data_IF_540168044806
#
_entry.id   IF_540168044806
#
_cell.length_a   1.000
_cell.length_b   1.000
_cell.length_c   1.000
_cell.angle_alpha   90.00
_cell.angle_beta   90.00
_cell.angle_gamma   90.00
#
_symmetry.space_group_name_H-M   'P 1'
#
loop_
_entity.id
_entity.type
_entity.pdbx_description
1 polymer ?
#
# COMPACT_ATOMS: atom_id res chain seq x y z
N UNK A 1 -3.05 -2.65 19.50
CA UNK A 1 -4.11 -3.27 18.40
C UNK A 1 -3.08 -3.83 17.46
N UNK A 2 -3.94 -5.27 16.91
CA UNK A 2 -3.00 -5.41 15.93
C UNK A 2 -4.78 -5.87 14.51
N UNK A 3 -4.56 -5.36 13.13
CA UNK A 3 -5.34 -5.49 12.16
C UNK A 3 -4.62 -6.60 11.01
N UNK A 4 -5.76 -8.23 10.70
CA UNK A 4 -5.34 -8.66 10.07
C UNK A 4 -5.75 -8.40 8.95
N UNK A 5 -5.85 -8.19 7.86
CA UNK A 5 -6.22 -7.87 6.27
C UNK A 5 -5.85 -9.46 5.26
N UNK A 6 -6.62 -10.12 4.76
CA UNK A 6 -6.20 -11.05 4.23
C UNK A 6 -5.80 -10.81 2.47
N UNK A 7 -4.77 -11.41 2.14
CA UNK A 7 -4.42 -10.44 0.76
C UNK A 7 -5.67 -10.70 -0.52
N UNK A 8 -6.62 -11.81 0.03
CA UNK A 8 -7.87 -12.30 -1.14
C UNK A 8 -8.53 -10.44 -0.58
N UNK A 9 -8.90 -10.38 0.79
CA UNK A 9 -9.79 -9.25 1.02
C UNK A 9 -9.35 -7.64 0.11
N UNK A 10 -8.45 -7.65 0.35
CA UNK A 10 -7.49 -6.12 -0.04
C UNK A 10 -7.67 -6.70 -1.75
N UNK A 11 -7.16 -7.61 -2.38
CA UNK A 11 -7.37 -7.80 -3.59
C UNK A 11 -9.06 -7.47 -4.09
N UNK A 12 -9.83 -7.70 -3.61
CA UNK A 12 -11.46 -7.68 -3.33
C UNK A 12 -11.78 -6.55 -3.23
N UNK A 13 -11.32 -5.30 -1.89
CA UNK A 13 -11.92 -4.41 -1.81
C UNK A 13 -11.03 -3.39 -3.13
N UNK A 14 -10.03 -3.35 -3.95
CA UNK A 14 -9.00 -2.56 -4.99
C UNK A 14 -9.74 -2.56 -5.81
N UNK A 15 -10.01 -4.17 -6.39
CA UNK A 15 -10.98 -4.53 -7.61
C UNK A 15 -12.96 -4.09 -7.29
N UNK A 16 -12.93 -4.00 -6.19
CA UNK A 16 -14.95 -3.40 -6.31
C UNK A 16 -14.70 -1.87 -6.13
N UNK A 17 -13.69 -1.13 -5.67
CA UNK A 17 -13.91 0.24 -4.95
C UNK A 17 -13.15 0.81 -6.59
N UNK A 18 -12.17 0.61 -6.39
CA UNK A 18 -11.15 1.24 -7.56
C UNK A 18 -11.28 0.70 -8.81
N UNK A 19 -11.98 -0.81 -9.25
CA UNK A 19 -11.65 -1.30 -10.92
C UNK A 19 -10.09 -1.92 -11.00
N UNK A 20 -9.84 -2.19 -9.68
CA UNK A 20 -8.06 -2.43 -9.96
C UNK A 20 -7.85 -3.67 -9.64
N UNK A 21 -7.56 -4.52 -10.73
CA UNK A 21 -7.53 -6.07 -10.27
C UNK A 21 -5.81 -6.51 -10.44
N UNK A 22 -4.69 -6.73 -8.96
CA UNK A 22 -4.12 -7.12 -9.23
C UNK A 22 -3.77 -8.51 -8.44
N UNK A 23 -2.73 -9.22 -8.45
CA UNK A 23 -2.17 -9.81 -7.71
C UNK A 23 -1.02 -9.49 -6.85
N UNK A 24 -1.55 -10.15 -5.69
CA UNK A 24 -0.66 -9.91 -4.23
C UNK A 24 0.47 -11.08 -3.98
N UNK A 25 1.62 -11.03 -4.15
CA UNK A 25 2.50 -12.57 -3.42
C UNK A 25 3.48 -11.82 -2.29
N UNK A 26 3.33 -12.40 -0.98
CA UNK A 26 3.95 -12.29 0.12
C UNK A 26 5.58 -12.89 -0.33
N UNK A 27 6.22 -11.96 -0.16
CA UNK A 27 7.68 -12.46 -0.86
C UNK A 27 8.41 -12.79 0.61
N UNK A 28 8.17 -11.56 1.65
CA UNK A 28 9.24 -11.64 2.86
C UNK A 28 8.31 -10.82 4.11
N UNK A 29 8.67 -10.31 5.26
CA UNK A 29 7.88 -9.80 6.05
C UNK A 29 7.81 -8.17 6.00
N UNK A 30 8.77 -7.63 5.22
CA UNK A 30 9.17 -6.48 4.75
C UNK A 30 8.57 -6.45 2.88
N UNK A 31 8.14 -7.05 2.04
CA UNK A 31 8.48 -7.35 0.92
C UNK A 31 7.00 -7.72 0.16
N UNK A 32 5.99 -7.36 -0.51
CA UNK A 32 5.08 -7.42 -0.71
C UNK A 32 5.10 -7.64 -2.58
N UNK A 33 5.28 -8.78 -3.22
CA UNK A 33 4.91 -8.62 -4.98
C UNK A 33 3.48 -7.91 -5.71
N UNK A 34 3.40 -7.17 -6.20
CA UNK A 34 2.25 -6.72 -6.98
C UNK A 34 2.34 -6.96 -8.46
N UNK A 35 1.68 -7.60 -8.92
CA UNK A 35 1.60 -7.79 -10.36
C UNK A 35 -0.14 -7.34 -10.75
N UNK A 36 0.24 -6.44 -11.72
CA UNK A 36 -0.70 -5.54 -12.66
C UNK A 36 -0.73 -5.79 -14.08
N UNK A 37 -0.30 -5.16 -14.38
CA UNK A 37 0.26 -4.95 -16.06
C UNK A 37 2.00 -5.64 -15.99
N UNK A 38 2.67 -5.24 -15.31
CA UNK A 38 4.13 -5.69 -14.70
C UNK A 38 4.22 -6.46 -13.36
N UNK A 39 5.10 -6.86 -13.21
CA UNK A 39 4.97 -7.01 -11.40
C UNK A 39 6.35 -6.29 -11.08
N UNK A 40 5.87 -6.02 -9.62
CA UNK A 40 6.76 -4.97 -8.95
C UNK A 40 6.52 -5.23 -7.71
N UNK A 41 7.79 -4.96 -6.96
CA UNK A 41 8.00 -5.87 -5.72
C UNK A 41 8.50 -4.45 -4.74
N UNK A 42 7.36 -4.55 -3.84
CA UNK A 42 6.80 -3.12 -2.63
C UNK A 42 7.39 -3.67 -1.45
N UNK A 43 8.78 -2.56 -1.06
CA UNK A 43 9.85 -3.13 -0.19
C UNK A 43 9.18 -2.04 1.40
N UNK A 44 8.60 -2.23 2.62
CA UNK A 44 8.23 -1.60 3.79
C UNK A 44 9.68 -0.41 3.79
N UNK A 45 9.62 0.91 3.24
CA UNK A 45 10.87 1.49 3.78
C UNK A 45 10.76 2.51 5.45
N UNK A 46 9.22 2.77 5.73
CA UNK A 46 9.38 3.64 6.93
C UNK A 46 7.63 3.61 7.13
N UNK A 47 7.06 3.90 8.37
CA UNK A 47 6.23 3.20 8.87
C UNK A 47 5.72 4.60 9.87
N UNK A 48 5.37 5.37 9.22
CA UNK A 48 4.71 6.45 10.22
C UNK A 48 3.48 6.81 10.54
N UNK A 49 3.08 8.09 11.78
CA UNK A 49 1.72 8.32 11.59
C UNK A 49 1.21 8.28 10.70
N UNK A 50 -0.16 7.35 10.72
CA UNK A 50 -1.00 7.04 9.51
C UNK A 50 -0.49 7.19 8.13
N UNK A 51 0.76 7.04 8.24
CA UNK A 51 1.77 6.87 6.53
C UNK A 51 2.39 5.44 6.56
N UNK A 52 2.33 5.37 5.60
CA UNK A 52 3.40 4.16 5.26
C UNK A 52 3.88 4.53 3.94
N UNK A 53 5.49 4.72 4.11
CA UNK A 53 6.03 4.59 3.03
C UNK A 53 6.44 3.47 2.20
N UNK A 54 6.89 2.90 1.07
CA UNK A 54 7.22 1.92 -0.10
C UNK A 54 8.11 1.95 -0.60
N UNK A 55 8.90 1.90 -1.06
CA UNK A 55 10.12 1.60 -2.05
C UNK A 55 9.96 0.34 -3.02
N UNK A 56 9.93 0.90 -4.07
CA UNK A 56 9.15 -0.29 -5.07
C UNK A 56 10.30 -0.60 -6.44
N UNK A 57 10.96 -1.97 -6.11
CA UNK A 57 11.48 -2.55 -7.64
C UNK A 57 11.21 -2.96 -8.30
N UNK A 58 11.68 -2.52 -9.88
CA UNK A 58 11.33 -3.03 -10.86
C UNK A 58 12.01 -3.41 -11.67
N UNK A 59 12.47 -4.49 -12.15
CA UNK A 59 13.71 -4.74 -13.44
C UNK A 59 13.49 -3.95 -14.31
N UNK A 60 14.71 -3.99 -15.11
CA UNK A 60 15.17 -2.81 -15.82
C UNK A 60 13.69 -1.96 -17.10
N UNK A 61 12.96 -3.52 -17.64
CA UNK A 61 12.14 -3.00 -18.76
C UNK A 61 11.04 -2.79 -17.84
N UNK A 62 10.78 -3.41 -16.80
CA UNK A 62 9.41 -2.97 -15.69
C UNK A 62 9.50 -1.68 -15.48
N UNK A 63 10.93 -1.10 -15.29
CA UNK A 63 11.17 0.56 -14.59
C UNK A 63 10.31 1.20 -15.79
N UNK A 64 10.63 0.89 -16.77
CA UNK A 64 9.63 1.50 -17.97
C UNK A 64 8.28 1.59 -17.93
N UNK A 65 7.81 0.59 -17.75
CA UNK A 65 6.91 0.15 -17.80
C UNK A 65 5.72 0.33 -16.93
N UNK A 66 6.55 0.83 -15.65
CA UNK A 66 6.01 1.18 -14.57
C UNK A 66 6.27 2.95 -14.38
N UNK A 67 6.95 3.51 -15.01
CA UNK A 67 6.90 5.03 -15.66
C UNK A 67 5.69 4.96 -16.46
N UNK A 68 5.96 4.38 -16.98
CA UNK A 68 4.71 4.53 -18.07
C UNK A 68 3.10 4.15 -17.82
N UNK A 69 2.43 3.19 -17.09
CA UNK A 69 1.40 2.90 -16.56
C UNK A 69 1.36 4.01 -14.97
N UNK A 70 2.44 4.70 -14.60
CA UNK A 70 2.21 5.59 -13.77
C UNK A 70 1.94 6.77 -14.24
N UNK A 71 2.09 6.99 -15.67
CA UNK A 71 1.40 8.32 -16.51
C UNK A 71 -0.13 7.85 -16.80
N UNK A 72 -0.60 6.76 -17.30
CA UNK A 72 -1.95 6.28 -17.54
C UNK A 72 -2.93 6.05 -16.32
N UNK A 73 -2.10 5.36 -15.02
CA UNK A 73 -2.78 5.37 -13.65
C UNK A 73 -2.83 6.45 -13.30
N UNK A 74 -2.01 7.91 -13.38
CA UNK A 74 -2.40 9.09 -12.72
C UNK A 74 -3.46 9.43 -12.56
N UNK A 75 -4.72 9.75 -13.82
CA UNK A 75 -5.27 9.65 -12.84
C UNK A 75 -6.84 9.33 -12.11
N UNK A 76 -6.31 7.66 -12.02
CA UNK A 76 -7.12 6.98 -11.36
C UNK A 76 -6.41 6.96 -9.79
N UNK A 77 -5.30 7.19 -9.84
CA UNK A 77 -4.22 7.49 -8.34
C UNK A 77 -4.85 8.73 -7.89
N UNK A 78 -5.14 9.62 -8.59
CA UNK A 78 -5.55 10.74 -7.47
C UNK A 78 -6.90 9.93 -7.12
N UNK A 79 -7.89 9.44 -7.33
CA UNK A 79 -8.95 8.81 -6.72
C UNK A 79 -8.76 7.81 -5.68
N UNK A 80 -7.59 7.31 -5.67
CA UNK A 80 -7.14 6.37 -4.39
C UNK A 80 -6.04 7.19 -3.46
N UNK A 81 -6.25 6.47 -2.27
CA UNK A 81 -4.82 7.17 -0.94
C UNK A 81 -3.88 6.43 -1.30
N UNK A 82 -2.85 6.61 -2.59
CA UNK A 82 -1.72 6.53 -2.95
C UNK A 82 -1.65 7.59 -3.55
N UNK A 83 -0.13 7.80 -3.07
CA UNK A 83 0.97 8.66 -4.03
C UNK A 83 2.40 8.01 -4.37
N UNK A 84 2.25 7.98 -6.07
CA UNK A 84 3.22 7.48 -6.45
C UNK A 84 4.46 8.21 -6.49
N UNK A 85 5.62 8.54 -6.03
CA UNK A 85 6.87 8.90 -6.73
C UNK A 85 7.42 8.68 -7.80
N UNK A 86 7.38 8.10 -8.71
CA UNK A 86 8.67 7.70 -9.83
C UNK A 86 9.82 8.06 -10.01
N UNK A 87 9.94 9.20 -9.37
CA UNK A 87 10.93 10.06 -9.47
C UNK A 87 12.14 9.37 -8.19
N UNK A 88 11.53 9.13 -7.01
CA UNK A 88 12.80 8.31 -5.71
C UNK A 88 12.07 6.17 -5.40
N UNK A 89 11.21 6.24 -6.90
CA UNK A 89 11.01 4.97 -6.59
C UNK A 89 10.01 5.05 -5.32
N UNK A 90 9.33 5.59 -5.04
CA UNK A 90 8.75 5.55 -3.90
C UNK A 90 6.97 5.20 -3.98
N UNK A 91 5.99 4.78 -2.64
CA UNK A 91 4.50 4.46 -3.21
C UNK A 91 4.30 5.19 -1.67
N UNK A 92 3.89 6.39 -1.15
CA UNK A 92 3.28 6.67 0.12
C UNK A 92 1.48 6.46 0.07
N UNK A 93 1.29 5.76 0.78
CA UNK A 93 0.15 5.32 1.29
C UNK A 93 -0.47 6.49 2.49
N UNK A 94 -1.29 6.87 2.23
CA UNK A 94 -2.11 7.76 3.70
C UNK A 94 -3.42 7.23 4.22
N UNK A 95 -2.93 6.58 5.14
CA UNK A 95 -4.68 5.64 5.98
C UNK A 95 -5.80 6.77 5.90
N UNK A 96 -5.57 8.02 6.30
CA UNK A 96 -6.19 8.74 6.64
C UNK A 96 -7.38 9.64 4.97
N UNK A 97 -6.58 8.82 4.07
CA UNK A 97 -7.54 9.32 2.90
C UNK A 97 -8.43 7.70 2.61
N UNK A 98 -8.63 7.16 3.47
CA UNK A 98 -9.32 5.76 3.24
C UNK A 98 -10.88 6.40 4.44
N UNK A 99 -11.72 6.87 3.96
CA UNK A 99 -12.77 7.41 4.54
C UNK A 99 -13.49 6.21 5.58
N UNK A 100 -13.26 4.90 5.55
CA UNK A 100 -13.56 4.24 6.32
C UNK A 100 -12.60 3.85 7.52
N UNK A 101 -11.36 4.55 7.43
CA UNK A 101 -10.07 4.35 8.52
C UNK A 101 -10.18 5.67 9.19
N UNK A 102 -10.94 6.84 9.10
CA UNK A 102 -11.15 8.35 9.16
C UNK A 102 -11.15 8.23 10.91
N UNK A 103 -12.78 7.70 11.08
CA UNK A 103 -12.97 7.61 12.67
C UNK A 103 -12.12 6.58 13.68
N UNK A 104 -11.66 5.70 12.87
CA UNK A 104 -10.80 4.49 13.75
C UNK A 104 -9.26 5.26 13.85
N UNK A 105 -8.66 5.91 12.74
CA UNK A 105 -7.55 6.74 13.11
C UNK A 105 -7.32 7.71 14.04
N UNK A 106 -9.02 8.51 14.44
CA UNK A 106 -9.32 9.23 15.46
C UNK A 106 -8.56 8.89 16.72
N UNK A 107 -8.68 8.16 17.19
CA UNK A 107 -7.87 6.97 18.09
C UNK A 107 -7.13 6.36 18.39
N UNK A 108 -6.56 5.91 16.92
CA UNK A 108 -5.31 5.02 17.03
C UNK A 108 -4.19 5.43 15.75
N UNK A 109 -3.00 5.02 15.90
CA UNK A 109 -2.15 5.23 14.44
C UNK A 109 -1.26 3.91 14.75
N UNK A 110 -1.15 4.16 13.05
CA UNK A 110 -0.25 2.63 12.29
C UNK A 110 1.43 2.64 13.46
N UNK A 111 1.70 1.99 14.01
CA UNK A 111 3.85 1.87 14.10
C UNK A 111 3.90 0.80 13.41
N UNK A 112 3.61 -0.22 12.52
CA UNK A 112 4.58 -1.39 12.27
C UNK A 112 3.24 -1.52 11.14
N UNK A 113 3.72 -2.14 9.81
CA UNK A 113 3.46 -3.22 8.81
C UNK A 113 3.82 -4.49 8.57
N UNK A 114 3.18 -5.43 8.57
CA UNK A 114 4.46 -6.22 8.36
C UNK A 114 3.60 -7.28 6.85
N UNK A 115 4.28 -7.99 6.45
CA UNK A 115 3.54 -9.00 5.26
C UNK A 115 4.03 -10.24 5.76
N UNK A 116 3.08 -11.20 6.21
CA UNK A 116 2.73 -12.66 6.96
C UNK A 116 2.00 -13.47 6.47
N UNK A 117 2.86 -14.81 5.76
CA UNK A 117 1.94 -15.64 4.78
C UNK A 117 1.03 -15.25 4.32
N UNK A 118 -0.45 -14.84 3.89
CA UNK A 118 -1.34 -14.71 3.19
C UNK A 118 -1.80 -13.11 3.43
N UNK A 119 -1.44 -12.73 4.83
CA UNK A 119 -2.16 -11.42 5.47
C UNK A 119 -1.31 -10.49 5.17
N UNK A 120 -1.64 -9.27 5.27
CA UNK A 120 -1.05 -7.67 5.67
C UNK A 120 -1.54 -7.70 7.37
N UNK A 121 -0.46 -7.44 8.10
CA UNK A 121 -0.78 -6.87 9.36
C UNK A 121 -0.28 -5.53 9.57
N UNK A 122 -1.89 -4.80 10.36
CA UNK A 122 -0.82 -3.65 10.91
C UNK A 122 -1.14 -3.16 12.19
N UNK A 123 0.14 -2.42 12.84
CA UNK A 123 -0.01 -2.34 14.46
C UNK A 123 -0.72 -0.87 14.43
N UNK A 124 -1.53 -1.12 15.29
CA UNK A 124 -1.84 0.49 15.96
C UNK A 124 -1.49 0.65 17.74
N UNK A 125 -1.30 1.85 17.40
CA UNK A 125 -0.70 2.16 18.84
C UNK A 125 -2.02 3.50 19.18
N UNK A 126 -2.70 3.25 20.66
CA UNK A 126 -3.90 4.30 20.89
C UNK A 126 -2.63 5.50 20.64
N UNK A 127 -3.71 6.66 20.35
CA UNK A 127 -3.52 8.35 20.22
C UNK A 127 -3.53 8.55 22.31
N UNK A 128 -2.49 9.05 23.15
CA UNK A 128 -2.95 9.27 24.11
C UNK A 128 -3.76 10.18 24.18
N UNK A 129 -5.12 10.09 24.98
CA UNK A 129 -5.77 11.08 25.65
C UNK A 129 -4.95 12.19 26.41
N UNK A 130 -4.25 13.23 25.71
CA UNK A 130 -3.79 14.88 26.62
C UNK A 130 -4.89 16.02 26.44
#
# INVERSE_FOLDING_TARGET
MRLELSLSEIKHYLSNHYQIDIELNNISEDKIEVVYIDSVVLIIKDVKKDLILLRYEADGLANIVAKVSHYFLKEKLKSIPIEWNSKNEEILIDLKKFPEMDVFLGFFYITELHFINDSIILVFSAKDKT
#
